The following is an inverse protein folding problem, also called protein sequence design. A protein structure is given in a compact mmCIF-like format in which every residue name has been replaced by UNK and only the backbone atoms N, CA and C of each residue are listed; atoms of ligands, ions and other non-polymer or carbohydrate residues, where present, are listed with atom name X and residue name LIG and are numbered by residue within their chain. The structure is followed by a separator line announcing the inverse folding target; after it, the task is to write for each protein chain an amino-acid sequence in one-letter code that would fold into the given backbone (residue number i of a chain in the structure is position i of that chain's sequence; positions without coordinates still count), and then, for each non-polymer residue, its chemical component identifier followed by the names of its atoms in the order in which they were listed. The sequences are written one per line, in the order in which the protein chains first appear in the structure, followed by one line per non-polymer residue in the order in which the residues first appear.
data_IF_973571157638
#
_entry.id   IF_973571157638
#
_cell.length_a   1.000
_cell.length_b   1.000
_cell.length_c   1.000
_cell.angle_alpha   90.00
_cell.angle_beta   90.00
_cell.angle_gamma   90.00
#
_symmetry.space_group_name_H-M   'P 1'
#
loop_
_entity.id
_entity.type
_entity.pdbx_description
1 polymer ?
#
# COMPACT_ATOMS: atom_id res chain seq x y z
N UNK A 1 -18.56 -14.40 16.07
CA UNK A 1 -17.71 -14.85 16.73
C UNK A 1 -16.97 -13.61 18.03
N UNK A 2 -16.46 -12.29 17.21
CA UNK A 2 -16.02 -11.11 17.82
C UNK A 2 -16.63 -10.70 18.75
N UNK A 3 -18.07 -9.99 19.08
CA UNK A 3 -18.91 -9.96 19.93
C UNK A 3 -19.22 -10.71 20.85
N UNK A 4 -19.20 -12.40 20.73
CA UNK A 4 -19.30 -13.03 21.71
C UNK A 4 -18.13 -13.06 22.19
N UNK A 5 -16.70 -13.00 22.07
CA UNK A 5 -16.04 -13.31 22.73
C UNK A 5 -15.54 -12.14 23.74
N UNK A 6 -16.15 -10.60 23.66
CA UNK A 6 -16.25 -9.78 24.37
C UNK A 6 -15.14 -8.83 24.22
N UNK A 7 -14.50 -8.86 23.12
CA UNK A 7 -13.59 -8.14 22.36
C UNK A 7 -13.88 -6.81 21.43
N UNK A 8 -15.44 -6.96 21.51
CA UNK A 8 -16.26 -5.67 20.59
C UNK A 8 -17.46 -5.34 21.46
N UNK A 9 -17.74 -4.15 21.59
CA UNK A 9 -18.58 -3.35 22.23
C UNK A 9 -19.78 -3.39 21.09
N UNK A 10 -21.26 -3.22 20.94
CA UNK A 10 -22.07 -3.46 20.03
C UNK A 10 -21.86 -2.27 19.54
N UNK A 11 -21.31 -1.03 19.47
CA UNK A 11 -21.56 0.43 19.22
C UNK A 11 -20.00 -0.12 18.19
N UNK A 12 -18.83 -0.38 18.62
CA UNK A 12 -17.58 -0.90 17.84
C UNK A 12 -18.45 -1.37 16.40
N UNK A 13 -18.93 -2.99 16.90
CA UNK A 13 -19.70 -3.82 15.69
C UNK A 13 -19.97 -3.37 14.76
N UNK A 14 -21.06 -2.24 15.35
CA UNK A 14 -22.35 -1.29 14.10
C UNK A 14 -20.95 -0.39 13.40
N UNK A 15 -20.34 -0.03 14.19
CA UNK A 15 -18.95 0.75 12.67
C UNK A 15 -18.67 0.43 11.80
N UNK A 16 -18.02 -0.65 13.15
CA UNK A 16 -17.22 -1.76 11.53
C UNK A 16 -18.10 -2.24 10.59
N UNK A 17 -18.83 -3.04 10.88
CA UNK A 17 -20.40 -2.74 9.75
C UNK A 17 -20.73 -1.77 8.84
N UNK A 18 -20.70 -0.32 9.40
CA UNK A 18 -20.92 0.52 8.38
C UNK A 18 -19.84 0.84 7.43
N UNK A 19 -18.78 0.90 8.11
CA UNK A 19 -17.28 1.06 7.38
C UNK A 19 -16.98 0.08 6.51
N UNK A 20 -17.78 -1.62 6.71
CA UNK A 20 -17.30 -2.76 5.84
C UNK A 20 -18.44 -2.06 4.31
N UNK A 21 -19.62 -1.88 4.83
CA UNK A 21 -20.29 -1.41 3.61
C UNK A 21 -19.90 -0.71 2.56
N UNK A 22 -19.44 0.86 3.24
CA UNK A 22 -18.87 2.23 2.35
C UNK A 22 -17.30 1.33 1.53
N UNK A 23 -17.20 0.10 1.94
CA UNK A 23 -16.01 -0.09 1.04
C UNK A 23 -16.60 -0.78 -0.34
N UNK A 24 -17.26 -0.78 -0.94
CA UNK A 24 -17.31 -0.56 -2.54
C UNK A 24 -17.27 0.90 -3.23
N UNK A 25 -17.99 1.87 -2.34
CA UNK A 25 -17.76 3.44 -2.70
C UNK A 25 -16.26 3.50 -2.81
N UNK A 26 -15.91 3.14 -1.84
CA UNK A 26 -13.92 3.53 -1.75
C UNK A 26 -13.36 3.03 -2.98
N UNK A 27 -14.00 2.05 -2.87
CA UNK A 27 -12.84 1.19 -4.28
C UNK A 27 -13.73 1.93 -5.85
N UNK A 28 -14.77 2.20 -5.92
CA UNK A 28 -15.14 2.95 -6.81
C UNK A 28 -14.39 4.74 -7.28
N UNK A 29 -14.10 4.70 -5.92
CA UNK A 29 -13.49 6.50 -6.09
C UNK A 29 -12.01 6.13 -6.13
N UNK A 30 -11.53 5.02 -6.04
CA UNK A 30 -10.06 4.76 -6.48
C UNK A 30 -9.69 4.57 -7.92
N UNK A 31 -10.86 3.31 -8.41
CA UNK A 31 -11.06 2.95 -9.88
C UNK A 31 -11.53 4.61 -10.37
N UNK A 32 -12.10 5.12 -10.52
CA UNK A 32 -11.97 6.57 -10.94
C UNK A 32 -10.99 7.54 -11.38
N UNK A 33 -9.76 7.09 -10.28
CA UNK A 33 -8.39 7.64 -10.10
C UNK A 33 -7.76 7.38 -11.40
N UNK A 34 -8.01 5.96 -12.39
CA UNK A 34 -7.15 5.17 -12.91
C UNK A 34 -6.38 6.12 -13.99
N UNK A 35 -6.86 6.91 -14.59
CA UNK A 35 -6.12 7.73 -15.64
C UNK A 35 -4.94 8.48 -15.00
N UNK A 36 -5.13 8.56 -13.67
CA UNK A 36 -3.52 9.42 -12.80
C UNK A 36 -2.55 8.87 -12.45
N UNK A 37 -3.20 7.38 -12.33
CA UNK A 37 -2.63 6.35 -11.72
C UNK A 37 -1.68 5.40 -13.10
N UNK A 38 -2.02 5.56 -14.23
CA UNK A 38 -1.71 5.41 -15.61
C UNK A 38 -0.47 6.13 -15.83
N UNK A 39 -0.54 7.26 -15.74
CA UNK A 39 0.40 8.33 -16.17
C UNK A 39 1.74 7.96 -15.41
N UNK A 40 1.04 7.89 -13.98
CA UNK A 40 2.58 7.13 -13.05
C UNK A 40 2.91 5.85 -13.36
N UNK A 41 2.13 5.09 -13.69
CA UNK A 41 2.99 4.20 -14.51
C UNK A 41 3.49 4.30 -15.75
N UNK A 42 3.19 4.97 -16.51
CA UNK A 42 4.01 5.12 -17.66
C UNK A 42 5.76 5.29 -17.35
N UNK A 43 5.47 5.94 -16.47
CA UNK A 43 7.36 6.23 -15.92
C UNK A 43 8.00 4.73 -15.08
N UNK A 44 6.91 3.78 -15.12
CA UNK A 44 7.74 2.09 -14.83
C UNK A 44 7.75 1.39 -16.19
N UNK A 45 7.62 1.48 -17.10
CA UNK A 45 7.39 0.88 -18.08
C UNK A 45 8.71 0.08 -18.49
N UNK A 46 9.83 0.73 -18.08
CA UNK A 46 11.10 0.08 -18.34
C UNK A 46 11.78 -0.15 -16.84
N UNK A 47 11.16 -0.89 -15.94
CA UNK A 47 11.87 -0.97 -14.88
C UNK A 47 11.70 -2.24 -14.78
N UNK A 48 13.28 -2.49 -14.67
CA UNK A 48 13.56 -4.34 -14.43
C UNK A 48 13.33 -4.79 -13.29
N UNK A 49 13.26 -4.28 -12.32
CA UNK A 49 13.19 -4.55 -10.71
C UNK A 49 11.91 -3.22 -10.44
N UNK A 50 10.92 -3.68 -8.97
CA UNK A 50 10.12 -3.00 -8.07
C UNK A 50 10.46 -2.83 -6.80
N UNK A 51 10.66 -1.95 -5.97
CA UNK A 51 10.63 -2.46 -4.32
C UNK A 51 9.29 -1.68 -3.29
N UNK A 52 8.43 -2.74 -2.86
CA UNK A 52 7.63 -2.18 -2.08
C UNK A 52 7.66 -1.96 -0.83
N UNK A 53 7.52 -0.85 0.05
CA UNK A 53 8.31 -0.73 0.77
C UNK A 53 7.44 -0.25 2.40
N UNK A 54 7.07 -0.75 3.07
CA UNK A 54 5.95 -0.55 4.06
C UNK A 54 6.39 -0.49 5.71
N UNK A 55 5.37 -0.33 6.60
CA UNK A 55 5.76 -0.52 7.96
C UNK A 55 4.53 -1.20 8.83
N UNK A 56 4.44 -1.98 9.43
CA UNK A 56 3.26 -2.32 10.18
C UNK A 56 2.18 -3.37 8.90
N UNK A 57 1.17 -2.57 9.28
CA UNK A 57 0.31 -3.11 8.49
C UNK A 57 0.21 -2.60 6.46
N UNK A 58 1.13 -1.56 6.70
CA UNK A 58 1.30 -1.20 5.03
C UNK A 58 2.50 -2.12 4.85
N UNK A 59 3.77 -2.90 5.54
CA UNK A 59 4.40 -4.13 5.08
C UNK A 59 3.17 -4.87 4.58
N UNK A 60 2.43 -5.56 5.13
CA UNK A 60 1.43 -6.66 4.89
C UNK A 60 0.64 -6.37 3.44
N UNK A 61 0.22 -5.15 3.22
CA UNK A 61 0.00 -4.46 1.96
C UNK A 61 1.04 -4.60 0.45
N UNK A 62 2.27 -3.95 1.30
CA UNK A 62 3.13 -4.09 0.37
C UNK A 62 3.36 -5.32 -0.30
N UNK A 63 3.62 -6.58 0.59
CA UNK A 63 4.03 -7.87 -0.25
C UNK A 63 2.84 -8.24 -0.92
N UNK A 64 1.96 -7.97 -0.68
CA UNK A 64 0.38 -8.22 -1.67
C UNK A 64 0.68 -7.27 -2.91
N UNK A 65 1.17 -6.53 -3.04
CA UNK A 65 1.29 -5.54 -3.94
C UNK A 65 2.09 -5.68 -4.78
N UNK A 66 3.63 -6.24 -4.38
CA UNK A 66 4.85 -7.16 -4.71
C UNK A 66 4.31 -8.26 -5.92
N UNK A 67 3.47 -8.73 -4.86
CA UNK A 67 2.99 -10.43 -5.84
C UNK A 67 2.17 -10.08 -6.76
N UNK A 68 1.16 -8.79 -6.61
CA UNK A 68 0.08 -8.49 -7.62
C UNK A 68 0.93 -8.04 -8.99
N UNK A 69 2.20 -6.70 -8.81
CA UNK A 69 3.01 -6.80 -9.79
C UNK A 69 3.74 -7.75 -11.03
N UNK A 70 4.52 -8.72 -9.74
CA UNK A 70 5.07 -9.69 -10.47
C UNK A 70 4.06 -10.66 -10.94
N UNK A 71 2.95 -10.61 -10.80
CA UNK A 71 2.02 -11.95 -11.63
C UNK A 71 1.46 -11.23 -13.22
N UNK A 72 0.94 -9.87 -12.68
CA UNK A 72 0.44 -9.19 -14.00
C UNK A 72 1.72 -8.77 -15.16
N UNK A 73 3.11 -8.34 -14.91
CA UNK A 73 3.68 -7.60 -15.30
C UNK A 73 5.31 -8.61 -15.36
N UNK A 74 5.65 -9.61 -14.75
CA UNK A 74 6.59 -10.15 -14.71
C UNK A 74 8.19 -9.28 -14.32
N UNK A 75 7.66 -7.84 -13.84
CA UNK A 75 8.52 -7.27 -13.44
C UNK A 75 9.19 -8.28 -12.07
N UNK A 76 9.99 -8.20 -11.46
CA UNK A 76 11.29 -8.64 -10.31
C UNK A 76 10.26 -7.56 -8.97
N UNK A 77 9.76 -8.29 -8.39
CA UNK A 77 9.26 -7.27 -7.57
C UNK A 77 9.36 -7.53 -5.87
N UNK A 78 9.76 -7.29 -4.83
CA UNK A 78 9.66 -7.44 -3.53
C UNK A 78 9.30 -6.36 -2.43
N UNK A 79 8.98 -7.12 -1.50
CA UNK A 79 8.13 -5.56 -0.37
C UNK A 79 9.09 -6.17 0.77
N UNK A 80 9.94 -4.94 1.18
CA UNK A 80 10.99 -4.92 2.53
C UNK A 80 10.11 -3.97 3.89
N UNK A 81 10.62 -4.27 5.06
CA UNK A 81 9.81 -3.84 6.15
C UNK A 81 10.92 -2.67 6.21
N UNK A 82 10.21 -1.35 6.04
CA UNK A 82 10.66 -0.08 6.09
C UNK A 82 11.74 0.44 7.12
N UNK A 83 12.20 -0.31 8.23
CA UNK A 83 12.96 -0.54 9.16
C UNK A 83 14.34 -1.29 8.52
N UNK A 84 14.03 -2.39 8.02
CA UNK A 84 15.11 -2.79 7.68
C UNK A 84 15.77 -3.02 6.41
N UNK A 85 15.65 -1.50 5.71
CA UNK A 85 15.81 -1.17 4.38
C UNK A 85 17.23 -0.77 4.56
N UNK A 86 17.91 -0.09 5.74
CA UNK A 86 18.94 0.21 6.52
C UNK A 86 20.15 -0.55 6.18
N UNK A 87 19.82 -2.22 6.00
CA UNK A 87 20.00 -3.54 7.15
C UNK A 87 20.92 -3.82 5.21
N UNK A 88 21.04 -3.42 4.42
CA UNK A 88 21.65 -3.83 3.17
C UNK A 88 20.74 -2.91 1.93
N UNK A 89 19.62 -3.71 2.21
CA UNK A 89 18.60 -3.29 0.70
C UNK A 89 18.63 -2.12 0.15
N UNK A 90 19.65 -1.01 0.68
CA UNK A 90 19.66 -0.15 -0.01
C UNK A 90 20.50 0.13 -0.73
N UNK A 91 21.64 -0.34 -0.45
CA UNK A 91 22.52 -0.72 -1.92
C UNK A 91 22.33 -0.96 -3.08
N UNK A 92 21.06 -2.00 -3.00
CA UNK A 92 20.36 -2.35 -4.20
C UNK A 92 19.67 -1.60 -4.93
N UNK A 93 20.00 0.05 -4.54
CA UNK A 93 18.57 0.82 -5.27
C UNK A 93 19.87 1.64 -5.87
N UNK A 94 19.55 1.29 -7.20
CA UNK A 94 20.17 2.30 -8.13
C UNK A 94 19.27 3.17 -8.81
N UNK A 95 19.83 4.12 -9.93
CA UNK A 95 19.08 5.09 -10.89
C UNK A 95 17.68 4.40 -11.39
N UNK A 96 17.77 2.77 -11.70
CA UNK A 96 16.03 2.18 -12.75
C UNK A 96 15.58 2.12 -11.06
N UNK A 97 15.59 2.20 -9.99
CA UNK A 97 14.27 2.09 -8.66
C UNK A 97 13.70 3.16 -7.95
N UNK A 98 13.73 3.76 -8.40
CA UNK A 98 12.57 5.57 -8.43
C UNK A 98 11.24 5.34 -7.92
N UNK A 99 10.93 3.89 -8.58
CA UNK A 99 9.46 3.97 -8.43
C UNK A 99 9.15 3.51 -6.68
N UNK A 100 9.72 3.22 -6.00
CA UNK A 100 9.62 2.39 -4.93
C UNK A 100 9.52 3.51 -3.76
N UNK A 101 10.18 4.49 -3.89
CA UNK A 101 10.16 6.00 -2.71
C UNK A 101 8.75 6.44 -3.50
N UNK A 102 8.75 6.50 -4.69
CA UNK A 102 6.96 7.29 -5.00
C UNK A 102 5.61 7.18 -3.95
N UNK A 103 6.05 5.36 -3.80
CA UNK A 103 4.70 4.48 -3.69
C UNK A 103 4.86 4.97 -2.17
N UNK A 104 5.97 4.58 -1.59
CA UNK A 104 6.42 4.92 0.12
C UNK A 104 5.91 6.33 0.49
N UNK A 105 5.94 7.44 -0.65
CA UNK A 105 5.95 8.73 0.06
C UNK A 105 4.50 9.24 -0.10
N UNK A 106 3.56 8.65 -1.17
CA UNK A 106 2.50 8.71 -1.21
C UNK A 106 1.60 7.80 -0.05
N UNK A 107 1.55 7.20 0.34
CA UNK A 107 0.86 6.58 1.55
C UNK A 107 1.15 6.97 2.94
N UNK A 108 2.75 7.83 2.69
CA UNK A 108 3.16 8.21 4.06
C UNK A 108 2.22 9.73 4.16
N UNK A 109 2.46 10.21 3.06
CA UNK A 109 1.54 11.08 2.92
C UNK A 109 -0.12 11.29 3.08
N UNK A 110 -0.47 10.33 2.82
CA UNK A 110 -1.80 10.00 2.75
C UNK A 110 -2.36 9.66 4.55
N UNK A 111 -1.28 9.30 5.57
CA UNK A 111 -1.37 8.70 6.73
C UNK A 111 -1.45 9.96 7.73
N UNK A 112 -0.33 10.38 7.24
CA UNK A 112 -0.29 12.34 7.90
C UNK A 112 -1.31 13.12 8.14
N UNK A 113 -1.92 12.94 7.08
CA UNK A 113 -2.70 13.93 6.84
C UNK A 113 -4.20 13.37 7.96
N UNK A 114 -4.16 12.06 7.92
CA UNK A 114 -5.29 11.57 8.47
C UNK A 114 -4.81 11.71 10.36
N UNK A 115 -3.36 11.85 10.76
CA UNK A 115 -3.42 12.33 11.98
C UNK A 115 -3.59 13.40 12.21
N UNK A 116 -3.26 14.12 11.70
CA UNK A 116 -3.01 15.98 11.76
C UNK A 116 -5.05 16.18 12.18
N UNK A 117 -5.69 15.77 11.51
CA UNK A 117 -6.85 15.48 11.43
C UNK A 117 -7.71 15.30 12.70
N UNK A 118 -6.74 14.99 14.23
CA UNK A 118 -7.29 14.39 15.46
C UNK A 118 -6.44 15.32 16.39
#
# INVERSE_FOLDING_TARGET
LVLYSGRMTKEEAKTFIENLQEVPNLIESVITQAPEIEQLTKRMTNAANAFYIGRGLDYALSMEGALKLKEISYIHAEAYAAGELKHGTIALISEGFRLSQLLHRAMYTARSSQISAR
#
